data_IF_975181577402
#
_entry.id   IF_975181577402
#
_cell.length_a   1.000
_cell.length_b   1.000
_cell.length_c   1.000
_cell.angle_alpha   90.00
_cell.angle_beta   90.00
_cell.angle_gamma   90.00
#
_symmetry.space_group_name_H-M   'P 1'
#
loop_
_entity.id
_entity.type
_entity.pdbx_description
1 polymer ?
#
# COMPACT_ATOMS: atom_id res chain seq x y z
N UNK A 1 42.71 -14.93 14.28
CA UNK A 1 41.28 -15.04 13.73
C UNK A 1 40.30 -13.89 14.51
N UNK A 2 40.22 -12.88 13.56
CA UNK A 2 39.01 -11.71 13.81
C UNK A 2 37.66 -11.53 13.45
N UNK A 3 36.96 -12.36 14.28
CA UNK A 3 35.34 -12.80 13.84
C UNK A 3 34.85 -11.38 14.56
N UNK A 4 34.65 -10.59 13.72
CA UNK A 4 34.26 -9.76 12.93
C UNK A 4 32.20 -9.83 13.44
N UNK A 5 32.16 -9.77 14.50
CA UNK A 5 30.47 -10.14 14.91
C UNK A 5 29.35 -9.58 13.92
N UNK A 6 28.93 -10.04 12.82
CA UNK A 6 27.71 -9.57 12.12
C UNK A 6 26.71 -8.78 13.24
N UNK A 7 27.11 -7.86 13.90
CA UNK A 7 25.72 -6.98 14.08
C UNK A 7 24.75 -6.96 13.78
N UNK A 8 23.30 -7.25 14.37
CA UNK A 8 22.27 -7.34 13.57
C UNK A 8 21.53 -6.45 12.65
N UNK A 9 22.63 -5.06 12.58
CA UNK A 9 22.05 -4.01 11.91
C UNK A 9 23.35 -3.82 10.85
N UNK A 10 24.13 -4.65 10.13
CA UNK A 10 24.96 -4.64 9.18
C UNK A 10 24.51 -4.94 7.93
N UNK A 11 24.59 -3.71 7.21
CA UNK A 11 23.80 -3.86 6.19
C UNK A 11 24.73 -3.96 4.78
N UNK A 12 24.37 -4.74 3.91
CA UNK A 12 24.61 -5.41 2.47
C UNK A 12 24.12 -4.73 1.21
N UNK A 13 24.35 -4.26 0.58
CA UNK A 13 23.50 -3.92 -0.94
C UNK A 13 22.07 -4.11 -0.54
N UNK A 14 21.71 -3.40 0.50
CA UNK A 14 20.27 -2.93 1.32
C UNK A 14 19.29 -3.78 1.99
N UNK A 15 20.48 -4.71 2.25
CA UNK A 15 19.75 -6.07 2.68
C UNK A 15 20.50 -6.29 3.68
N UNK A 16 20.04 -7.04 5.01
CA UNK A 16 20.50 -6.85 6.43
C UNK A 16 20.13 -8.60 7.02
N UNK A 17 20.81 -9.21 7.87
CA UNK A 17 20.94 -10.18 7.90
C UNK A 17 19.65 -10.43 9.34
N UNK A 18 18.37 -11.14 9.46
CA UNK A 18 17.72 -11.43 10.73
C UNK A 18 17.90 -12.81 11.39
N UNK A 19 17.65 -12.81 12.59
CA UNK A 19 17.84 -13.88 13.27
C UNK A 19 16.52 -14.70 14.37
N UNK A 20 15.95 -15.49 13.41
CA UNK A 20 14.57 -15.91 14.34
C UNK A 20 15.04 -17.75 15.15
N UNK A 21 13.72 -18.02 15.69
CA UNK A 21 14.08 -18.99 16.17
C UNK A 21 14.73 -20.40 15.24
N UNK A 22 14.03 -20.44 14.30
CA UNK A 22 14.14 -20.93 13.30
C UNK A 22 15.57 -20.58 12.24
N UNK A 23 16.13 -20.28 12.56
CA UNK A 23 17.75 -19.82 11.84
C UNK A 23 17.55 -18.15 11.42
N UNK A 24 18.94 -18.09 10.50
CA UNK A 24 19.41 -16.87 9.65
C UNK A 24 18.74 -16.78 8.07
N UNK A 25 17.76 -15.54 8.81
CA UNK A 25 17.15 -15.46 7.38
C UNK A 25 17.62 -13.91 6.81
N UNK A 26 17.38 -13.73 5.62
CA UNK A 26 17.53 -12.39 4.87
C UNK A 26 16.68 -11.61 4.59
N UNK A 27 16.53 -10.41 5.24
CA UNK A 27 15.80 -9.21 5.47
C UNK A 27 16.27 -8.00 4.90
N UNK A 28 15.34 -7.02 5.00
CA UNK A 28 15.36 -5.49 3.84
C UNK A 28 15.89 -4.51 4.73
N UNK A 29 17.41 -4.44 4.64
CA UNK A 29 17.27 -3.16 5.65
C UNK A 29 16.84 -1.94 5.82
N UNK A 30 16.42 -1.43 7.02
CA UNK A 30 15.35 -0.53 7.20
C UNK A 30 15.64 0.33 6.42
N UNK A 31 16.77 1.39 6.33
CA UNK A 31 16.92 2.40 5.59
C UNK A 31 16.45 2.10 4.16
N UNK A 32 16.76 1.19 3.38
CA UNK A 32 15.85 0.77 2.59
C UNK A 32 14.37 0.29 2.32
N UNK A 33 13.57 0.27 3.34
CA UNK A 33 12.61 -0.05 3.59
C UNK A 33 11.61 1.80 3.99
N UNK A 34 12.44 2.28 4.54
CA UNK A 34 12.56 3.48 4.54
C UNK A 34 12.10 4.58 3.45
N UNK A 35 13.16 4.51 2.60
CA UNK A 35 13.30 4.75 1.28
C UNK A 35 12.20 4.81 0.62
N UNK A 36 11.81 3.44 0.01
CA UNK A 36 10.52 2.75 -0.26
C UNK A 36 9.24 3.63 0.10
N UNK A 37 8.83 3.18 1.41
CA UNK A 37 7.80 3.54 1.76
C UNK A 37 7.77 4.84 1.68
N UNK A 38 8.87 6.00 1.72
CA UNK A 38 8.39 7.23 1.58
C UNK A 38 8.63 7.92 0.03
N UNK A 39 9.00 6.80 -1.32
CA UNK A 39 8.90 7.30 -2.45
C UNK A 39 7.26 7.02 -3.01
N UNK A 40 6.26 5.98 -2.15
CA UNK A 40 5.07 5.29 -2.20
C UNK A 40 4.37 6.33 -1.61
N UNK A 41 4.56 7.14 -0.56
CA UNK A 41 3.93 8.12 0.25
C UNK A 41 3.95 9.56 -0.97
N UNK A 42 5.30 9.58 -1.07
CA UNK A 42 5.08 10.91 -2.40
C UNK A 42 4.45 10.28 -4.11
N UNK A 43 4.41 9.40 -4.24
CA UNK A 43 3.18 9.19 -5.69
C UNK A 43 2.09 8.72 -5.05
N UNK A 44 1.48 8.68 -3.94
CA UNK A 44 0.00 8.86 -3.59
C UNK A 44 -0.01 9.78 -2.68
N UNK A 45 0.27 11.00 -2.81
CA UNK A 45 0.61 12.29 -2.13
C UNK A 45 -1.18 12.88 -2.36
N UNK A 46 -1.83 13.39 -1.24
CA UNK A 46 -2.71 13.88 -1.04
C UNK A 46 -3.36 15.25 -1.93
N UNK A 47 -1.85 16.11 -2.32
CA UNK A 47 -1.71 17.42 -2.90
C UNK A 47 -2.04 17.59 -4.34
N UNK A 48 -1.77 16.53 -5.24
CA UNK A 48 -1.98 16.33 -6.80
C UNK A 48 -2.81 14.90 -6.89
N UNK A 49 -4.28 15.61 -6.55
CA UNK A 49 -5.29 13.92 -6.55
C UNK A 49 -6.35 14.63 -7.85
N UNK A 50 -5.82 15.05 -9.15
CA UNK A 50 -7.23 15.09 -10.27
C UNK A 50 -7.09 13.44 -10.47
N UNK A 51 -6.26 12.90 -10.63
CA UNK A 51 -6.37 11.46 -11.20
C UNK A 51 -5.80 10.94 -10.49
N UNK A 52 -6.56 9.36 -10.02
CA UNK A 52 -5.34 8.20 -9.32
C UNK A 52 -4.93 7.22 -10.33
N UNK A 53 -5.35 7.29 -11.56
CA UNK A 53 -4.53 6.19 -12.47
C UNK A 53 -3.58 6.42 -12.81
N UNK A 54 -2.77 7.57 -13.12
CA UNK A 54 -1.23 7.90 -13.39
C UNK A 54 -0.31 7.01 -12.42
N UNK A 55 -0.81 7.78 -10.72
CA UNK A 55 -0.41 7.73 -9.55
C UNK A 55 -0.10 6.00 -9.62
N UNK A 56 -1.27 5.14 -9.39
CA UNK A 56 -1.20 3.56 -9.88
C UNK A 56 0.01 3.03 -10.64
N UNK A 57 -0.14 3.69 -12.13
CA UNK A 57 0.83 3.20 -13.31
C UNK A 57 2.39 3.27 -12.60
N UNK A 58 2.58 4.50 -11.85
CA UNK A 58 3.92 4.84 -11.29
C UNK A 58 4.28 4.03 -10.45
N UNK A 59 3.49 3.55 -9.42
CA UNK A 59 3.29 2.60 -8.18
C UNK A 59 3.85 1.38 -8.53
N UNK A 60 3.19 0.82 -9.34
CA UNK A 60 3.30 -0.10 -10.38
C UNK A 60 4.58 -0.81 -10.69
N UNK A 61 5.03 0.33 -11.58
CA UNK A 61 6.38 0.34 -11.87
C UNK A 61 7.36 0.12 -11.45
N UNK A 62 7.27 1.38 -10.45
CA UNK A 62 8.10 1.56 -9.14
C UNK A 62 8.59 -0.09 -8.01
N UNK A 63 6.83 -0.76 -8.12
CA UNK A 63 6.98 -1.60 -7.24
C UNK A 63 7.32 -3.24 -7.88
N UNK A 64 7.00 -3.00 -8.44
CA UNK A 64 7.52 -4.51 -9.45
C UNK A 64 8.84 -4.31 -9.90
N UNK A 65 10.03 -3.32 -9.97
CA UNK A 65 11.24 -3.17 -9.68
C UNK A 65 11.71 -3.56 -8.22
N UNK A 66 11.24 -2.65 -7.83
CA UNK A 66 11.60 -3.35 -6.14
C UNK A 66 11.53 -4.66 -5.61
N UNK A 67 10.37 -4.93 -5.98
CA UNK A 67 9.60 -6.38 -5.53
C UNK A 67 10.90 -7.72 -6.63
N UNK A 68 11.38 -7.52 -7.75
CA UNK A 68 12.40 -8.34 -8.28
C UNK A 68 13.74 -8.26 -7.96
N UNK A 69 14.07 -7.02 -7.27
CA UNK A 69 15.33 -7.07 -6.60
C UNK A 69 15.42 -7.17 -4.95
N UNK A 70 14.50 -7.51 -4.23
CA UNK A 70 13.76 -7.42 -2.69
C UNK A 70 13.41 -8.65 -2.44
N UNK A 71 12.58 -9.07 -3.55
CA UNK A 71 12.24 -10.53 -3.71
C UNK A 71 12.44 -11.42 -2.69
N UNK A 72 13.81 -11.89 -2.94
CA UNK A 72 14.63 -12.47 -2.27
C UNK A 72 14.68 -12.79 -0.27
N UNK A 73 14.30 -11.55 -0.16
CA UNK A 73 14.27 -11.05 1.39
C UNK A 73 13.03 -12.45 2.02
N UNK A 74 12.84 -12.60 3.31
CA UNK A 74 11.50 -12.91 3.49
C UNK A 74 11.21 -11.37 4.27
N UNK A 75 9.49 -11.04 3.49
CA UNK A 75 9.22 -10.17 3.90
C UNK A 75 7.57 -10.04 4.06
N UNK A 76 7.16 -11.42 3.73
CA UNK A 76 5.41 -11.67 3.39
C UNK A 76 5.04 -10.27 4.30
N UNK A 77 4.99 -10.66 5.90
CA UNK A 77 3.95 -9.84 6.37
C UNK A 77 4.09 -8.58 6.12
N UNK A 78 5.04 -8.16 6.20
CA UNK A 78 6.00 -6.57 6.29
C UNK A 78 5.15 -6.33 4.86
N UNK A 79 5.11 -7.16 3.67
CA UNK A 79 4.57 -6.40 2.47
C UNK A 79 3.41 -6.34 2.39
N UNK A 80 2.48 -7.23 3.11
CA UNK A 80 1.11 -7.55 3.40
C UNK A 80 0.41 -6.03 4.12
N UNK A 81 1.19 -5.68 5.55
CA UNK A 81 0.75 -4.51 6.10
C UNK A 81 1.23 -3.18 4.81
N UNK A 82 2.32 -3.13 4.24
CA UNK A 82 2.20 -2.17 3.23
C UNK A 82 1.34 -2.00 2.24
N UNK A 83 1.00 -3.34 2.13
CA UNK A 83 -0.26 -3.08 1.21
C UNK A 83 -1.66 -2.72 1.22
N UNK A 84 -1.63 -3.14 2.88
CA UNK A 84 -3.29 -2.18 3.32
C UNK A 84 -3.00 -0.76 3.34
N UNK A 85 -1.70 -0.48 4.03
CA UNK A 85 -1.64 0.86 4.37
C UNK A 85 -1.78 1.89 2.94
N UNK A 86 -1.27 1.09 1.64
CA UNK A 86 -1.43 1.54 0.32
C UNK A 86 -2.44 1.61 -0.14
N UNK A 87 -3.77 0.40 -0.09
CA UNK A 87 -4.78 0.49 -0.04
C UNK A 87 -5.74 1.84 0.44
N UNK A 88 -5.18 1.99 1.99
CA UNK A 88 -6.08 3.08 2.84
C UNK A 88 -5.50 4.46 1.93
N UNK A 89 -4.29 4.40 1.37
CA UNK A 89 -4.10 6.04 1.05
C UNK A 89 -4.42 6.50 -0.51
N UNK A 90 -4.65 4.69 -1.19
CA UNK A 90 -5.64 5.29 -2.46
C UNK A 90 -6.87 5.77 -1.99
N UNK A 91 -7.39 4.52 -1.23
CA UNK A 91 -8.94 5.20 -0.94
C UNK A 91 -8.90 6.59 -0.39
N UNK A 92 -8.17 7.21 0.41
CA UNK A 92 -7.96 8.26 0.90
C UNK A 92 -7.54 9.58 -0.10
N UNK A 93 -6.98 9.11 -1.35
CA UNK A 93 -6.38 10.14 -2.65
C UNK A 93 -8.35 10.06 -3.33
N UNK A 94 -8.92 8.73 -3.45
CA UNK A 94 -10.12 8.97 -4.30
C UNK A 94 -11.13 9.58 -3.49
N UNK A 95 -11.51 9.70 -2.41
CA UNK A 95 -12.14 10.33 -1.37
C UNK A 95 -11.76 11.72 -1.55
N UNK A 96 -10.84 12.43 -1.31
CA UNK A 96 -10.26 13.84 -1.95
C UNK A 96 -10.95 13.79 -3.26
N UNK A 97 -10.73 13.04 -4.22
CA UNK A 97 -10.64 13.80 -5.60
C UNK A 97 -12.25 13.97 -5.37
N UNK A 98 -13.14 12.80 -4.84
CA UNK A 98 -14.78 13.24 -5.21
C UNK A 98 -14.97 14.70 -4.83
N UNK A 99 -14.40 15.82 -3.95
CA UNK A 99 -14.12 16.89 -3.26
C UNK A 99 -15.74 17.21 -2.52
N UNK A 100 -16.67 17.51 -3.52
CA UNK A 100 -18.18 17.82 -2.73
C UNK A 100 -18.71 16.39 -2.04
N UNK A 101 -20.01 16.41 -0.87
CA UNK A 101 -20.27 15.71 -0.44
C UNK A 101 -21.60 14.80 -1.49
N UNK A 102 -22.00 16.04 -1.68
CA UNK A 102 -23.59 15.64 -3.59
C UNK A 102 -22.12 14.51 -4.62
N UNK A 103 -21.25 14.75 -4.88
CA UNK A 103 -20.43 13.81 -5.52
C UNK A 103 -19.86 12.72 -4.85
N UNK A 104 -19.63 12.85 -3.66
CA UNK A 104 -19.30 11.88 -2.63
C UNK A 104 -20.55 10.52 -2.55
N UNK A 105 -21.42 11.09 -2.54
CA UNK A 105 -23.00 10.19 -2.30
C UNK A 105 -23.16 9.74 -3.28
N UNK A 106 -23.04 10.68 -4.59
CA UNK A 106 -23.54 9.91 -6.21
C UNK A 106 -22.45 8.97 -6.34
N UNK A 107 -21.21 8.85 -6.25
CA UNK A 107 -20.36 7.80 -6.55
C UNK A 107 -20.36 6.53 -5.39
N UNK A 108 -20.36 6.91 -4.82
CA UNK A 108 -21.04 5.80 -3.42
C UNK A 108 -21.69 4.53 -3.95
N UNK A 109 -23.18 5.61 -3.97
CA UNK A 109 -24.11 4.97 -5.19
C UNK A 109 -23.76 3.82 -6.05
N UNK A 110 -23.32 4.67 -6.91
CA UNK A 110 -22.69 4.22 -8.35
C UNK A 110 -22.09 3.11 -7.83
N UNK A 111 -21.47 2.91 -6.42
CA UNK A 111 -20.89 1.31 -6.11
C UNK A 111 -21.50 0.87 -5.45
N UNK A 112 -22.89 0.47 -5.64
CA UNK A 112 -23.80 -0.27 -4.45
C UNK A 112 -24.12 -0.07 -3.58
N UNK A 113 -23.58 1.85 -2.75
CA UNK A 113 -23.91 1.73 -1.21
C UNK A 113 -25.10 2.52 -1.11
N UNK A 114 -26.08 1.71 0.08
CA UNK A 114 -27.78 2.43 -0.35
C UNK A 114 -27.39 3.88 0.25
N UNK A 115 -28.23 4.75 0.27
CA UNK A 115 -28.43 6.04 0.11
C UNK A 115 -28.11 6.58 1.49
N UNK A 116 -28.78 5.95 2.35
CA UNK A 116 -29.03 6.22 3.91
C UNK A 116 -27.04 6.18 4.20
N UNK A 117 -26.16 4.84 3.58
CA UNK A 117 -25.01 4.97 4.53
C UNK A 117 -24.00 5.98 3.56
N UNK A 118 -24.48 5.97 2.54
CA UNK A 118 -24.15 7.28 1.59
C UNK A 118 -23.63 8.12 1.81
N UNK A 119 -25.10 8.84 2.34
CA UNK A 119 -25.18 10.04 2.86
C UNK A 119 -24.53 10.16 4.24
N UNK A 120 -24.69 9.53 4.93
CA UNK A 120 -23.50 9.56 6.63
C UNK A 120 -22.29 9.61 6.09
N UNK A 121 -21.44 8.52 5.05
CA UNK A 121 -20.05 8.91 4.87
C UNK A 121 -19.98 9.79 4.13
N UNK A 122 -20.62 10.37 3.34
CA UNK A 122 -20.39 12.08 2.43
C UNK A 122 -20.36 13.22 3.15
N UNK A 123 -21.69 13.02 4.61
CA UNK A 123 -21.43 14.80 4.98
C UNK A 123 -20.60 14.04 6.92
N UNK A 124 -20.14 13.10 6.63
CA UNK A 124 -18.72 13.21 7.57
C UNK A 124 -17.96 14.61 7.44
N UNK A 125 -18.20 14.60 9.20
CA UNK A 125 -16.65 16.19 9.45
C UNK A 125 -15.14 15.61 9.69
N UNK A 126 -15.15 14.27 9.85
CA UNK A 126 -14.01 13.20 10.10
C UNK A 126 -13.15 14.11 9.11
N UNK A 127 -11.70 13.80 9.24
CA UNK A 127 -10.65 14.19 8.05
C UNK A 127 -10.50 12.23 7.09
N UNK A 128 -10.12 12.76 5.92
CA UNK A 128 -10.35 12.07 4.93
C UNK A 128 -9.41 10.83 5.33
N UNK A 129 -8.45 10.90 6.04
CA UNK A 129 -7.71 9.17 6.63
C UNK A 129 -8.85 8.07 7.58
N UNK A 130 -9.12 9.04 8.22
CA UNK A 130 -10.73 8.78 9.25
C UNK A 130 -11.57 8.06 8.04
N UNK A 131 -12.45 8.95 7.13
CA UNK A 131 -12.96 8.59 6.69
C UNK A 131 -13.25 7.66 5.73
N UNK A 132 -11.86 7.19 4.85
CA UNK A 132 -11.29 6.57 3.83
C UNK A 132 -11.33 5.11 4.38
N UNK A 133 -11.38 5.17 6.07
CA UNK A 133 -11.29 4.06 6.81
C UNK A 133 -12.56 3.57 7.38
N UNK A 134 -13.12 3.83 7.13
CA UNK A 134 -15.02 3.62 7.59
C UNK A 134 -15.35 2.34 6.73
N UNK A 135 -16.21 1.84 7.39
CA UNK A 135 -17.02 0.48 6.45
C UNK A 135 -17.36 1.17 5.19
N UNK A 136 -18.25 1.73 5.37
CA UNK A 136 -19.21 2.27 4.16
C UNK A 136 -18.01 2.79 2.77
N UNK A 137 -16.78 3.39 3.19
CA UNK A 137 -15.87 3.83 1.80
C UNK A 137 -14.93 2.08 2.22
N UNK A 138 -14.75 1.48 2.51
CA UNK A 138 -14.12 -0.22 2.52
C UNK A 138 -14.72 -0.70 1.73
N UNK A 139 -15.99 -0.85 1.64
CA UNK A 139 -16.88 -1.56 0.96
C UNK A 139 -17.19 -1.41 -0.52
N UNK A 140 -16.97 0.47 -0.13
CA UNK A 140 -17.43 1.08 -2.15
C UNK A 140 -16.32 0.88 -2.70
N UNK A 141 -14.61 1.08 -2.36
CA UNK A 141 -13.90 0.82 -2.65
C UNK A 141 -12.79 -0.55 -1.73
N UNK A 142 -14.14 -1.16 -2.24
CA UNK A 142 -12.95 -2.88 -2.44
C UNK A 142 -11.80 -3.38 -2.87
N UNK A 143 -11.00 -4.23 -2.45
CA UNK A 143 -9.91 -4.51 -2.42
C UNK A 143 -9.90 -4.68 -4.29
N UNK A 144 -11.03 -5.56 -4.39
CA UNK A 144 -11.13 -6.30 -5.47
C UNK A 144 -11.72 -4.83 -7.00
N UNK A 145 -12.30 -4.04 -6.41
CA UNK A 145 -13.18 -2.74 -7.18
C UNK A 145 -11.66 -2.11 -8.01
N UNK A 146 -10.86 -1.79 -6.46
CA UNK A 146 -9.10 -0.97 -6.96
C UNK A 146 -7.97 -2.54 -7.68
N UNK A 147 -8.00 -3.07 -7.50
CA UNK A 147 -7.47 -4.13 -8.46
C UNK A 147 -8.25 -4.08 -9.86
N UNK A 148 -9.16 -4.36 -10.08
CA UNK A 148 -9.93 -3.81 -11.20
C UNK A 148 -9.50 -2.78 -12.14
N UNK A 149 -9.43 -1.17 -11.36
CA UNK A 149 -9.01 -0.34 -11.95
C UNK A 149 -7.54 0.00 -11.87
N UNK A 150 -7.04 -0.83 -11.79
CA UNK A 150 -5.36 -1.20 -12.30
C UNK A 150 -4.38 -0.95 -10.87
N UNK A 151 -4.88 -0.87 -9.46
CA UNK A 151 -3.92 -1.60 -8.81
C UNK A 151 -3.00 -2.23 -8.56
N UNK A 152 -1.81 -2.45 -8.13
CA UNK A 152 -0.56 -3.60 -8.26
C UNK A 152 -0.99 -3.64 -6.73
N UNK A 153 -1.50 -4.83 -6.40
CA UNK A 153 -1.44 -5.97 -5.64
C UNK A 153 -0.07 -6.40 -4.95
N UNK A 154 0.35 -5.87 -3.73
CA UNK A 154 1.83 -6.11 -3.67
C UNK A 154 2.20 -7.55 -3.01
N UNK A 155 1.10 -7.76 -2.34
CA UNK A 155 0.87 -9.29 -1.49
C UNK A 155 1.26 -10.21 -2.25
N UNK A 156 -0.08 -10.41 -3.74
CA UNK A 156 -0.09 -11.32 -4.67
C UNK A 156 1.12 -11.10 -5.69
N UNK A 157 1.59 -10.20 -5.68
CA UNK A 157 2.59 -10.19 -6.79
C UNK A 157 4.06 -11.08 -6.16
N UNK A 158 4.33 -10.39 -4.63
CA UNK A 158 5.46 -10.88 -3.92
C UNK A 158 5.06 -12.39 -3.60
N UNK A 159 4.04 -12.99 -3.31
CA UNK A 159 3.80 -14.54 -3.41
C UNK A 159 3.94 -15.33 -4.96
N UNK A 160 3.65 -14.35 -5.93
CA UNK A 160 3.76 -15.32 -7.25
C UNK A 160 5.56 -15.43 -7.64
N UNK A 161 5.92 -14.32 -6.86
CA UNK A 161 7.63 -14.39 -7.18
C UNK A 161 8.01 -15.43 -6.10
N UNK A 162 7.53 -16.00 -5.17
CA UNK A 162 7.98 -17.27 -4.22
C UNK A 162 7.38 -18.27 -4.69
N UNK A 163 5.84 -18.57 -5.18
CA UNK A 163 5.54 -19.86 -6.05
C UNK A 163 6.33 -20.51 -7.39
N UNK A 164 7.03 -19.76 -8.10
CA UNK A 164 8.09 -19.97 -8.75
C UNK A 164 9.06 -20.60 -8.72
N UNK A 165 10.01 -20.61 -7.44
CA UNK A 165 10.85 -21.54 -6.72
C UNK A 165 10.69 -22.35 -6.00
#
# INVERSE_FOLDING_TARGET
MTSVYAIRNFKFLGFALGRNGNGTFIRVHPKSWKKMKAKLKSLSTRRHVQSVIPALCKIREYMRGWLNYYGIAAMKHAVEELNGWLYHRIRMCIWKMWKRPRSKMKYLMKLGIPKYYAHMAANSRRGHWFTSATSTVNRALSKEILVRKGFYDLADAYQQMHVNY
#
